data_IF_687678537781
#
_entry.id   IF_687678537781
#
_cell.length_a   1.000
_cell.length_b   1.000
_cell.length_c   1.000
_cell.angle_alpha   90.00
_cell.angle_beta   90.00
_cell.angle_gamma   90.00
#
_symmetry.space_group_name_H-M   'P 1'
#
loop_
_entity.id
_entity.type
_entity.pdbx_description
1 polymer ?
#
# COMPACT_ATOMS: atom_id res chain seq x y z
N UNK A 1 -65.65 -6.60 2.27
CA UNK A 1 -65.08 -5.38 2.45
C UNK A 1 -63.21 -5.20 2.32
N UNK A 2 -62.58 -4.87 1.17
CA UNK A 2 -61.52 -5.24 0.59
C UNK A 2 -60.21 -4.68 1.51
N UNK A 3 -59.77 -5.23 2.64
CA UNK A 3 -58.41 -4.46 3.43
C UNK A 3 -57.48 -4.21 2.34
N UNK A 4 -57.45 -2.99 2.25
CA UNK A 4 -56.47 -2.23 1.38
C UNK A 4 -54.94 -2.48 2.23
N UNK A 5 -53.74 -3.07 1.50
CA UNK A 5 -52.87 -3.67 1.80
C UNK A 5 -52.00 -2.13 2.41
N UNK A 6 -51.28 -2.21 3.32
CA UNK A 6 -50.41 -1.13 3.19
C UNK A 6 -49.17 -0.95 2.57
N UNK A 7 -48.46 0.11 2.35
CA UNK A 7 -47.57 0.65 1.58
C UNK A 7 -46.51 -0.39 1.48
N UNK A 8 -46.30 -0.48 2.73
CA UNK A 8 -45.02 -1.71 2.66
C UNK A 8 -44.64 -3.23 2.40
N UNK A 9 -46.58 -3.20 2.69
CA UNK A 9 -46.77 -5.06 2.32
C UNK A 9 -46.70 -4.84 0.79
N UNK A 10 -46.80 -4.07 0.02
CA UNK A 10 -46.77 -4.03 -1.34
C UNK A 10 -45.04 -4.07 -1.45
N UNK A 11 -44.77 -2.90 -1.73
CA UNK A 11 -43.38 -3.15 -1.59
C UNK A 11 -42.58 -4.05 -1.21
N UNK A 12 -42.64 -4.70 -0.34
CA UNK A 12 -42.29 -6.20 0.11
C UNK A 12 -42.37 -7.10 -0.63
N UNK A 13 -44.09 -7.48 -1.02
CA UNK A 13 -44.41 -8.38 -2.31
C UNK A 13 -43.64 -8.22 -3.63
N UNK A 14 -43.86 -6.96 -4.07
CA UNK A 14 -43.14 -6.83 -5.44
C UNK A 14 -41.16 -6.89 -5.69
N UNK A 15 -40.92 -6.64 -4.18
CA UNK A 15 -39.56 -6.96 -4.08
C UNK A 15 -39.43 -8.98 -3.95
N UNK A 16 -40.25 -9.34 -3.68
CA UNK A 16 -40.03 -11.13 -3.88
C UNK A 16 -40.45 -11.75 -5.08
N UNK A 17 -41.43 -10.43 -6.17
CA UNK A 17 -41.86 -11.50 -7.28
C UNK A 17 -40.81 -10.79 -8.40
N UNK A 18 -39.53 -9.53 -8.42
CA UNK A 18 -38.68 -9.39 -9.16
C UNK A 18 -37.49 -10.01 -9.25
N UNK A 19 -37.26 -11.00 -7.58
CA UNK A 19 -36.47 -11.84 -7.40
C UNK A 19 -36.70 -13.05 -7.87
N UNK A 20 -37.74 -13.66 -8.30
CA UNK A 20 -37.37 -15.32 -8.72
C UNK A 20 -37.23 -14.99 -10.43
N UNK A 21 -37.20 -13.59 -11.06
CA UNK A 21 -36.91 -13.58 -12.37
C UNK A 21 -35.52 -13.22 -12.78
N UNK A 22 -33.90 -13.04 -11.95
CA UNK A 22 -33.08 -13.43 -12.26
C UNK A 22 -32.15 -11.90 -13.18
N UNK A 23 -33.02 -10.94 -13.42
CA UNK A 23 -32.47 -9.78 -14.33
C UNK A 23 -32.38 -8.09 -13.82
N UNK A 24 -31.57 -8.29 -12.19
CA UNK A 24 -31.25 -7.14 -11.81
C UNK A 24 -29.79 -7.34 -11.05
N UNK A 25 -28.35 -7.05 -11.52
CA UNK A 25 -27.18 -6.25 -10.81
C UNK A 25 -28.04 -5.21 -10.71
N UNK A 26 -28.62 -4.59 -9.73
CA UNK A 26 -28.96 -2.98 -9.17
C UNK A 26 -27.55 -3.27 -8.43
N UNK A 27 -26.09 -3.07 -8.87
CA UNK A 27 -25.65 -2.50 -7.84
C UNK A 27 -25.84 -1.57 -7.14
N UNK A 28 -26.38 -2.00 -5.90
CA UNK A 28 -27.25 -0.75 -4.51
C UNK A 28 -25.79 -0.06 -4.41
N UNK A 29 -25.17 1.33 -5.03
CA UNK A 29 -24.33 1.55 -3.89
C UNK A 29 -24.35 2.45 -2.74
N UNK A 30 -24.30 1.53 -1.97
CA UNK A 30 -24.47 2.12 -0.72
C UNK A 30 -23.12 3.17 -0.63
N UNK A 31 -23.25 4.54 -0.27
CA UNK A 31 -21.80 5.06 -0.26
C UNK A 31 -21.74 4.85 1.29
N UNK A 32 -21.17 4.16 1.82
CA UNK A 32 -20.34 3.53 3.16
C UNK A 32 -19.53 4.16 3.35
N UNK A 33 -19.99 5.24 4.51
CA UNK A 33 -19.06 6.44 5.20
C UNK A 33 -17.93 6.06 5.89
N UNK A 34 -17.97 4.45 6.48
CA UNK A 34 -16.97 3.56 7.13
C UNK A 34 -17.23 2.28 6.59
N UNK A 35 -15.91 2.16 6.80
CA UNK A 35 -15.78 0.21 6.75
C UNK A 35 -14.84 0.26 7.35
N UNK A 36 -14.85 -0.63 8.67
CA UNK A 36 -14.03 -1.55 9.61
C UNK A 36 -13.33 -2.69 9.19
N UNK A 37 -12.43 -3.38 8.57
CA UNK A 37 -11.86 -4.24 8.54
C UNK A 37 -11.07 -4.84 9.69
N UNK A 38 -11.47 -6.11 10.94
CA UNK A 38 -10.12 -6.66 11.45
C UNK A 38 -9.42 -7.58 11.03
N UNK A 39 -9.81 -8.19 9.77
CA UNK A 39 -8.68 -9.31 9.32
C UNK A 39 -7.73 -8.28 7.97
N UNK A 40 -7.02 -8.96 7.81
CA UNK A 40 -5.90 -8.31 6.56
C UNK A 40 -6.80 -7.94 5.29
N UNK A 41 -7.08 -7.02 4.82
CA UNK A 41 -7.23 -6.99 2.88
C UNK A 41 -6.65 -6.57 2.22
N UNK A 42 -6.79 -7.44 1.29
CA UNK A 42 -5.99 -7.38 -0.07
C UNK A 42 -6.42 -6.70 -1.13
N UNK A 43 -5.62 -5.97 -1.61
CA UNK A 43 -5.80 -5.55 -2.96
C UNK A 43 -5.47 -5.90 -3.98
N UNK A 44 -5.86 -6.40 -5.08
CA UNK A 44 -4.94 -7.08 -5.86
C UNK A 44 -5.01 -5.69 -7.43
N UNK A 45 -5.35 -4.60 -7.22
CA UNK A 45 -4.97 -3.47 -8.17
C UNK A 45 -4.02 -2.08 -7.22
N UNK A 46 -4.77 -1.05 -8.14
CA UNK A 46 -4.10 0.41 -7.48
C UNK A 46 -5.58 0.61 -6.44
N UNK A 47 -4.74 0.76 -5.40
CA UNK A 47 -5.41 1.56 -4.05
C UNK A 47 -5.23 3.22 -4.17
N UNK A 48 -6.51 3.85 -4.23
CA UNK A 48 -5.89 5.62 -4.16
C UNK A 48 -6.63 5.86 -2.69
N UNK A 49 -6.52 6.58 -2.15
CA UNK A 49 -6.79 7.04 -0.44
C UNK A 49 -6.96 8.68 -0.37
N UNK A 50 -8.03 8.80 -0.51
CA UNK A 50 -8.44 10.38 -0.94
C UNK A 50 -8.39 11.05 1.07
N UNK A 51 -7.72 12.11 1.26
CA UNK A 51 -7.18 12.52 2.38
C UNK A 51 -5.93 11.27 3.38
N UNK A 52 -6.47 11.54 4.50
CA UNK A 52 -4.73 11.37 5.16
C UNK A 52 -5.43 9.97 5.55
N UNK A 53 -3.69 9.08 5.45
CA UNK A 53 -3.51 7.42 5.84
C UNK A 53 -3.11 7.93 6.67
N UNK A 54 -3.16 7.18 8.30
CA UNK A 54 -2.94 6.66 8.85
C UNK A 54 -2.71 4.98 9.04
N UNK A 55 -1.30 4.53 9.31
CA UNK A 55 -0.93 3.22 9.24
C UNK A 55 0.30 2.86 10.33
N UNK A 56 0.52 1.75 10.97
CA UNK A 56 2.20 1.48 11.80
C UNK A 56 2.76 1.37 11.01
N UNK A 57 2.87 0.78 10.03
CA UNK A 57 3.99 0.41 9.02
C UNK A 57 3.19 0.84 7.33
N UNK A 58 4.48 0.49 6.53
CA UNK A 58 4.50 0.48 5.17
C UNK A 58 6.02 -0.04 4.65
N UNK A 59 5.76 -1.62 3.72
CA UNK A 59 6.54 -2.11 3.55
C UNK A 59 6.08 -2.62 2.24
N UNK A 60 6.94 -2.71 1.16
CA UNK A 60 7.33 -3.68 0.11
C UNK A 60 8.37 -4.63 0.06
N UNK A 61 7.73 -5.52 -0.85
CA UNK A 61 8.72 -6.86 -0.79
C UNK A 61 8.61 -7.21 -2.62
N UNK A 62 10.25 -7.10 -3.17
CA UNK A 62 10.20 -7.25 -4.56
C UNK A 62 10.92 -8.97 -4.21
N UNK A 63 10.99 -9.49 -5.57
CA UNK A 63 12.24 -10.27 -5.65
C UNK A 63 13.50 -9.54 -5.81
N UNK A 64 14.65 -9.87 -4.76
CA UNK A 64 16.03 -9.58 -5.04
C UNK A 64 16.67 -9.34 -6.77
N UNK A 65 17.32 -8.39 -7.00
CA UNK A 65 17.03 -7.91 -8.23
C UNK A 65 18.53 -8.80 -8.35
N UNK A 66 19.15 -8.89 -8.04
CA UNK A 66 20.37 -10.27 -8.52
C UNK A 66 20.13 -11.49 -8.02
N UNK A 67 18.94 -12.01 -7.70
CA UNK A 67 18.63 -13.30 -7.33
C UNK A 67 17.38 -13.83 -7.05
N UNK A 68 16.38 -13.50 -7.73
CA UNK A 68 14.60 -13.02 -8.04
C UNK A 68 14.72 -14.96 -7.68
N UNK A 69 15.00 -15.54 -7.47
CA UNK A 69 14.44 -17.01 -7.54
C UNK A 69 14.66 -17.68 -5.98
N UNK A 70 15.90 -16.47 -5.30
CA UNK A 70 16.12 -17.71 -4.15
C UNK A 70 15.88 -16.40 -2.91
N UNK A 71 15.77 -15.01 -3.25
CA UNK A 71 16.40 -13.70 -1.71
C UNK A 71 15.03 -12.98 -2.21
N UNK A 72 14.45 -12.54 -1.26
CA UNK A 72 13.37 -11.67 -1.06
C UNK A 72 14.15 -10.16 -0.53
N UNK A 73 13.80 -9.01 -0.83
CA UNK A 73 13.97 -7.52 -0.75
C UNK A 73 13.14 -6.85 -0.21
N UNK A 74 13.46 -6.71 1.13
CA UNK A 74 12.12 -5.83 2.15
C UNK A 74 13.12 -4.11 2.05
N UNK A 75 11.81 -3.29 1.86
CA UNK A 75 12.08 -1.75 1.59
C UNK A 75 10.88 -1.29 2.45
N UNK A 76 10.96 -0.62 3.67
CA UNK A 76 10.32 0.52 4.26
C UNK A 76 10.19 1.91 3.64
N UNK A 77 8.65 2.28 3.70
CA UNK A 77 8.70 3.62 2.98
C UNK A 77 9.25 5.08 3.51
N UNK A 78 9.70 5.59 2.45
CA UNK A 78 10.34 7.18 3.09
C UNK A 78 9.32 7.85 2.91
N UNK A 79 8.61 8.49 3.36
CA UNK A 79 8.12 9.87 3.10
C UNK A 79 8.76 10.93 2.71
N UNK A 80 9.01 11.31 1.76
CA UNK A 80 9.97 12.75 1.11
C UNK A 80 8.63 12.93 -0.15
N UNK A 81 9.11 13.93 -0.49
CA UNK A 81 8.80 14.62 -1.46
C UNK A 81 9.42 13.74 -3.14
N UNK A 82 10.38 13.24 -3.00
CA UNK A 82 10.89 12.78 -3.94
C UNK A 82 10.74 11.40 -3.62
N UNK A 83 10.92 10.09 -4.96
CA UNK A 83 10.95 8.93 -4.31
C UNK A 83 12.03 8.28 -4.34
N UNK A 84 12.61 7.38 -3.31
CA UNK A 84 14.42 7.15 -2.41
C UNK A 84 14.22 6.21 -2.07
N UNK A 85 15.38 5.47 -2.10
CA UNK A 85 15.89 4.37 -1.67
C UNK A 85 16.85 5.40 -1.27
N UNK A 86 17.24 5.12 0.71
CA UNK A 86 18.09 5.77 1.51
C UNK A 86 18.95 4.54 2.33
N UNK A 87 20.01 4.84 2.15
CA UNK A 87 21.38 4.47 3.21
C UNK A 87 21.94 4.45 3.54
N UNK A 88 21.90 4.21 4.99
CA UNK A 88 22.99 5.15 5.82
C UNK A 88 23.76 4.33 6.67
N UNK A 89 25.08 4.92 7.33
CA UNK A 89 26.21 4.36 8.04
C UNK A 89 26.93 5.30 8.63
N UNK A 90 27.96 4.70 9.39
CA UNK A 90 28.68 5.46 9.57
C UNK A 90 30.42 4.61 9.76
N UNK A 91 31.02 5.71 9.04
CA UNK A 91 32.53 4.91 8.57
C UNK A 91 33.98 5.64 8.86
N UNK A 92 34.47 5.73 9.58
CA UNK A 92 36.07 6.23 10.30
C UNK A 92 36.60 6.13 9.10
N UNK A 93 37.65 7.16 8.92
CA UNK A 93 38.55 7.28 8.12
C UNK A 93 39.94 7.22 8.32
N UNK A 94 40.76 6.70 7.53
CA UNK A 94 42.42 6.43 7.85
C UNK A 94 43.27 7.37 7.96
N UNK A 95 44.43 7.17 8.63
CA UNK A 95 45.55 8.21 9.11
C UNK A 95 45.38 9.39 7.07
N UNK A 96 45.16 9.06 6.29
CA UNK A 96 45.00 9.79 5.24
C UNK A 96 44.03 11.17 5.53
N UNK A 97 42.89 10.18 6.29
CA UNK A 97 41.44 11.10 5.72
C UNK A 97 40.64 10.63 5.09
N UNK A 98 40.58 9.57 4.15
CA UNK A 98 39.86 8.82 3.08
C UNK A 98 38.57 7.96 4.12
N UNK A 99 37.90 7.60 3.13
CA UNK A 99 36.89 6.14 3.90
C UNK A 99 36.42 5.71 2.50
N UNK A 100 36.37 4.01 2.76
CA UNK A 100 35.26 3.64 1.89
C UNK A 100 34.34 2.85 2.37
N UNK A 101 33.38 3.37 1.63
CA UNK A 101 32.01 2.89 2.17
C UNK A 101 31.49 1.77 0.73
N UNK A 102 31.17 0.48 1.97
CA UNK A 102 30.67 -0.55 0.95
C UNK A 102 29.28 -0.53 0.89
N UNK A 103 28.33 -0.39 -0.25
CA UNK A 103 27.11 -0.64 -0.27
C UNK A 103 26.97 -2.20 -1.34
N UNK A 104 25.59 -2.58 -0.87
CA UNK A 104 25.23 -3.93 -0.92
C UNK A 104 25.14 -3.64 -2.48
N UNK A 105 25.52 -4.77 -2.86
CA UNK A 105 26.23 -5.68 -4.26
C UNK A 105 24.91 -5.31 -5.57
N UNK A 106 23.55 -5.27 -4.88
CA UNK A 106 22.92 -5.04 -5.37
C UNK A 106 22.27 -3.38 -5.78
N UNK A 107 23.13 -2.71 -5.18
CA UNK A 107 22.57 -1.40 -5.37
C UNK A 107 22.04 -0.26 -6.22
N UNK A 108 23.49 -0.69 -7.63
CA UNK A 108 23.58 -0.47 -8.49
C UNK A 108 22.70 -0.89 -9.66
N UNK A 109 22.13 -2.17 -9.44
CA UNK A 109 20.68 -2.48 -10.16
C UNK A 109 19.22 -2.11 -9.24
N UNK A 110 19.60 -1.40 -8.62
CA UNK A 110 18.34 -0.97 -8.01
C UNK A 110 18.14 0.94 -8.31
N UNK A 111 19.24 1.53 -8.31
CA UNK A 111 19.70 2.78 -7.85
C UNK A 111 20.19 3.45 -9.21
N UNK A 112 19.52 4.53 -9.50
CA UNK A 112 20.34 5.37 -10.70
C UNK A 112 20.62 6.90 -10.23
N UNK A 113 21.75 7.49 -10.78
CA UNK A 113 21.11 9.04 -10.20
C UNK A 113 22.12 9.08 -8.86
N UNK A 114 22.45 8.65 -8.07
CA UNK A 114 22.56 8.44 -6.55
C UNK A 114 23.31 9.68 -6.30
N UNK A 115 22.93 10.68 -4.79
CA UNK A 115 23.64 11.41 -4.31
C UNK A 115 23.93 10.84 -2.77
N UNK A 116 25.16 11.43 -2.50
CA UNK A 116 26.04 11.22 -1.15
C UNK A 116 25.63 12.67 -0.37
N UNK A 117 25.23 12.27 1.02
CA UNK A 117 25.69 13.41 1.84
C UNK A 117 26.25 12.71 3.40
N UNK A 118 27.86 13.55 3.68
CA UNK A 118 28.50 13.14 4.28
C UNK A 118 28.36 14.26 5.09
N UNK A 119 27.86 13.91 6.55
CA UNK A 119 28.46 14.79 7.80
C UNK A 119 29.70 14.65 8.63
N UNK A 120 30.65 15.32 8.86
CA UNK A 120 31.47 14.95 9.75
C UNK A 120 31.01 15.18 11.01
N UNK A 121 31.45 14.02 12.23
CA UNK A 121 30.84 13.87 13.30
C UNK A 121 32.11 14.18 14.18
N UNK A 122 32.47 14.78 15.04
CA UNK A 122 33.45 14.92 16.34
C UNK A 122 32.98 13.62 17.35
N UNK A 123 34.19 12.14 17.52
CA UNK A 123 33.49 11.09 18.74
C UNK A 123 34.05 12.06 19.72
#
# INVERSE_FOLDING_TARGET
MEKLRTTTEILTTWFLVLFTLGLIPVALTYAQTALKHTPTVSVTGGASVTGTLSKSSGTFVIDHPLDPANKLLFHSFVESPDVKNMYDGIVTTDSSGEALVTLPDYFESLNRDYRYQVNGVTV
#
